data_IF_899470201345
#
_entry.id   IF_899470201345
#
_cell.length_a   1.000
_cell.length_b   1.000
_cell.length_c   1.000
_cell.angle_alpha   90.00
_cell.angle_beta   90.00
_cell.angle_gamma   90.00
#
_symmetry.space_group_name_H-M   'P 1'
#
loop_
_entity.id
_entity.type
_entity.pdbx_description
1 polymer ?
#
# COMPACT_ATOMS: atom_id res chain seq x y z
N UNK A 1 -10.51 0.95 -25.41
CA UNK A 1 -10.59 0.60 -23.91
C UNK A 1 -9.18 -0.01 -23.59
N UNK A 2 -8.66 0.42 -23.00
CA UNK A 2 -7.53 -0.09 -21.90
C UNK A 2 -8.05 -1.46 -21.20
N UNK A 3 -7.55 -2.49 -21.81
CA UNK A 3 -8.56 -4.01 -21.30
C UNK A 3 -7.67 -3.96 -19.58
N UNK A 4 -8.71 -4.68 -18.93
CA UNK A 4 -8.26 -4.90 -17.32
C UNK A 4 -7.36 -6.90 -17.80
N UNK A 5 -6.54 -6.45 -17.17
CA UNK A 5 -5.78 -7.70 -16.57
C UNK A 5 -5.87 -8.02 -15.39
N UNK A 6 -6.34 -9.19 -14.86
CA UNK A 6 -6.68 -9.46 -13.75
C UNK A 6 -5.16 -9.41 -13.75
N UNK A 7 -4.89 -9.29 -11.66
CA UNK A 7 -3.91 -9.65 -11.02
C UNK A 7 -3.92 -10.54 -10.19
N UNK A 8 -3.34 -11.96 -10.02
CA UNK A 8 -3.30 -12.79 -9.21
C UNK A 8 -2.48 -13.07 -8.23
N UNK A 9 -2.94 -13.12 -6.74
CA UNK A 9 -2.32 -12.84 -5.36
C UNK A 9 -2.82 -12.38 -4.72
N UNK A 10 -2.58 -11.83 -3.28
CA UNK A 10 -2.71 -11.06 -2.60
C UNK A 10 -3.64 -11.58 -2.08
N UNK A 11 -4.42 -11.40 -0.50
CA UNK A 11 -5.19 -11.87 0.65
C UNK A 11 -6.34 -11.41 1.21
N UNK A 12 -6.45 -9.84 0.64
CA UNK A 12 -7.42 -8.80 1.37
C UNK A 12 -8.19 -8.24 0.58
N UNK A 13 -8.20 -8.32 -0.67
CA UNK A 13 -9.11 -7.58 -1.51
C UNK A 13 -9.52 -9.07 -2.50
N UNK A 14 -10.94 -8.88 -2.83
CA UNK A 14 -11.58 -9.77 -4.02
C UNK A 14 -11.65 -10.03 -5.02
N UNK A 15 -10.81 -8.64 -5.98
CA UNK A 15 -10.11 -8.87 -7.16
C UNK A 15 -9.89 -7.49 -7.40
N UNK A 16 -8.01 -7.67 -8.37
CA UNK A 16 -7.08 -6.37 -8.18
C UNK A 16 -7.33 -7.06 -9.81
N UNK A 17 -6.98 -5.40 -10.57
CA UNK A 17 -6.45 -5.25 -12.08
C UNK A 17 -5.55 -4.23 -12.26
N UNK A 18 -5.30 -4.66 -13.30
CA UNK A 18 -4.11 -4.09 -13.74
C UNK A 18 -5.02 -3.30 -14.97
N UNK A 19 -4.79 -1.91 -15.18
CA UNK A 19 -5.24 -1.15 -16.31
C UNK A 19 -3.72 0.17 -16.92
N UNK A 20 -3.49 -0.09 -17.78
CA UNK A 20 -1.90 0.28 -17.77
C UNK A 20 -1.22 -0.08 -17.08
N UNK A 21 -1.15 1.73 -16.86
CA UNK A 21 0.17 2.01 -15.88
C UNK A 21 -0.14 1.89 -14.31
N UNK A 22 -1.77 1.57 -14.00
CA UNK A 22 -2.50 1.63 -12.70
C UNK A 22 -2.75 0.52 -12.42
N UNK A 23 -3.07 0.33 -11.17
CA UNK A 23 -4.24 -1.24 -10.15
C UNK A 23 -5.63 -0.58 -9.95
N UNK A 24 -6.39 -1.25 -9.91
CA UNK A 24 -7.93 -0.88 -9.59
C UNK A 24 -8.21 -2.18 -8.84
N UNK A 25 -8.33 -1.62 -7.14
CA UNK A 25 -8.62 -2.55 -5.99
C UNK A 25 -10.21 -2.32 -5.49
N UNK A 26 -10.95 -2.73 -4.83
CA UNK A 26 -12.38 -2.15 -3.62
C UNK A 26 -11.83 -1.57 -2.64
N UNK A 27 -12.64 -0.28 -2.77
CA UNK A 27 -12.48 0.90 -1.95
C UNK A 27 -13.13 0.16 -0.46
N UNK A 28 -12.66 -0.01 0.71
CA UNK A 28 -13.15 -1.04 1.93
C UNK A 28 -12.78 0.43 2.12
N UNK A 29 -13.31 0.43 3.74
CA UNK A 29 -13.75 1.17 5.12
C UNK A 29 -12.00 2.28 5.30
N UNK A 30 -11.20 1.20 5.24
CA UNK A 30 -10.00 2.05 5.59
C UNK A 30 -9.21 2.73 4.13
N UNK A 31 -9.87 2.86 2.93
CA UNK A 31 -9.45 3.33 2.15
C UNK A 31 -8.55 4.83 2.15
N UNK A 32 -9.61 5.63 2.54
CA UNK A 32 -9.50 6.55 3.39
C UNK A 32 -7.91 7.43 3.80
N UNK A 33 -7.77 6.22 4.69
CA UNK A 33 -6.53 5.85 5.65
C UNK A 33 -5.38 6.07 4.70
N UNK A 34 -5.69 4.65 4.31
CA UNK A 34 -4.48 4.26 2.96
C UNK A 34 -4.27 5.55 2.03
N UNK A 35 -5.41 6.05 1.72
CA UNK A 35 -5.00 7.48 0.40
C UNK A 35 -3.94 8.26 1.27
N UNK A 36 -4.44 8.79 2.64
CA UNK A 36 -3.48 9.49 3.66
C UNK A 36 -2.52 9.63 3.49
N UNK A 37 -1.65 7.83 4.19
CA UNK A 37 -0.72 7.55 3.82
C UNK A 37 -0.21 7.39 2.89
N UNK A 38 -0.24 7.26 2.08
CA UNK A 38 0.38 6.71 0.56
C UNK A 38 0.83 8.55 -0.16
N UNK A 39 -0.51 9.63 0.00
CA UNK A 39 -0.22 10.83 -0.12
C UNK A 39 1.04 11.65 0.92
N UNK A 40 1.26 11.40 2.03
CA UNK A 40 2.26 11.35 2.94
C UNK A 40 3.48 11.21 2.92
N UNK A 41 3.45 9.69 2.44
CA UNK A 41 4.59 8.89 2.10
C UNK A 41 5.58 9.68 0.67
N UNK A 42 4.17 9.90 -0.14
CA UNK A 42 5.12 10.69 -1.44
C UNK A 42 5.69 12.08 -1.42
N UNK A 43 4.63 12.83 -0.20
CA UNK A 43 5.31 14.27 0.21
C UNK A 43 6.78 14.40 0.69
N UNK A 44 6.92 13.01 1.44
CA UNK A 44 7.91 12.95 2.57
C UNK A 44 9.07 12.11 1.22
N UNK A 45 9.02 11.91 0.42
CA UNK A 45 10.15 11.37 -1.10
C UNK A 45 10.27 10.06 -0.93
N UNK A 46 9.35 9.64 -0.17
CA UNK A 46 9.35 8.19 0.29
C UNK A 46 9.18 7.31 -1.03
N UNK A 47 10.38 6.47 -1.71
CA UNK A 47 9.79 5.48 -3.09
C UNK A 47 9.50 4.44 -2.79
N UNK A 48 8.94 4.01 -1.63
CA UNK A 48 9.19 2.50 -1.29
C UNK A 48 7.61 1.95 -1.40
N UNK A 49 6.98 3.01 -1.62
CA UNK A 49 5.51 2.69 -1.78
C UNK A 49 4.13 3.01 -3.29
N UNK A 50 3.59 2.41 -4.09
CA UNK A 50 2.87 3.31 -4.61
C UNK A 50 2.40 4.50 -4.67
N UNK A 51 2.11 5.97 -5.53
CA UNK A 51 1.38 6.28 -5.74
C UNK A 51 -0.11 6.05 -5.90
N UNK A 52 -1.14 6.94 -4.30
CA UNK A 52 -2.61 6.87 -4.86
C UNK A 52 -2.68 7.72 -5.53
N UNK A 53 -3.90 7.29 -6.85
CA UNK A 53 -4.07 8.27 -7.83
C UNK A 53 -5.74 8.96 -7.66
N UNK A 54 -6.39 7.95 -6.25
CA UNK A 54 -7.49 8.60 -5.88
C UNK A 54 -9.00 7.51 -6.79
N UNK A 55 -9.59 7.72 -6.69
CA UNK A 55 -11.08 6.60 -7.25
C UNK A 55 -11.19 6.57 -8.63
N UNK A 56 -11.51 5.36 -9.34
CA UNK A 56 -12.64 5.65 -11.12
C UNK A 56 -13.92 5.65 -10.81
N UNK A 57 -14.81 5.90 -11.93
CA UNK A 57 -16.20 6.61 -11.77
C UNK A 57 -16.68 5.10 -11.03
N UNK A 58 -15.91 4.03 -10.80
CA UNK A 58 -16.90 2.87 -10.19
C UNK A 58 -16.39 3.12 -8.61
N UNK A 59 -15.52 3.30 -8.22
CA UNK A 59 -15.53 4.09 -6.88
C UNK A 59 -14.31 3.10 -6.60
N UNK A 60 -13.86 2.86 -7.35
CA UNK A 60 -12.56 1.68 -7.08
C UNK A 60 -10.82 2.64 -7.07
N UNK A 61 -10.48 1.69 -5.54
CA UNK A 61 -9.23 2.61 -5.45
C UNK A 61 -7.98 2.87 -6.13
N UNK A 62 -7.69 3.80 -7.24
CA UNK A 62 -6.50 3.36 -8.16
C UNK A 62 -5.20 3.66 -7.47
N UNK A 63 -4.45 2.72 -8.05
CA UNK A 63 -2.74 2.66 -7.64
C UNK A 63 -1.96 3.47 -8.76
N UNK A 64 -0.38 3.72 -8.32
CA UNK A 64 0.66 3.48 -9.50
C UNK A 64 0.76 1.90 -9.02
N UNK A 65 0.67 1.17 -10.71
CA UNK A 65 1.54 -0.23 -10.79
C UNK A 65 2.94 -0.17 -10.50
N UNK A 66 3.57 -0.94 -9.92
CA UNK A 66 5.58 -0.87 -9.78
C UNK A 66 5.40 -2.54 -10.28
N UNK A 67 6.14 -1.91 -11.28
CA UNK A 67 6.62 -3.49 -12.65
C UNK A 67 7.76 -3.59 -11.68
N UNK A 68 7.58 -5.43 -11.65
CA UNK A 68 8.78 -6.06 -11.25
C UNK A 68 8.36 -7.22 -10.41
N UNK A 69 9.31 -8.02 -10.20
CA UNK A 69 9.45 -9.63 -9.44
C UNK A 69 8.92 -9.79 -8.20
N UNK A 70 7.83 -9.93 -7.53
CA UNK A 70 7.53 -10.75 -5.93
C UNK A 70 9.28 -11.04 -5.34
N UNK A 71 8.91 -10.41 -4.47
CA UNK A 71 10.24 -10.78 -3.26
C UNK A 71 10.09 -12.70 -3.22
N UNK A 72 10.93 -13.18 -2.94
CA UNK A 72 10.68 -14.92 -3.22
C UNK A 72 12.13 -15.18 -2.15
N UNK A 73 11.28 -16.13 -1.24
CA UNK A 73 13.01 -16.84 -0.52
C UNK A 73 13.32 -17.94 -0.78
N UNK A 74 14.51 -18.43 -0.42
CA UNK A 74 15.28 -17.50 0.68
C UNK A 74 15.72 -16.40 0.51
N UNK A 75 15.87 -15.22 1.36
CA UNK A 75 16.85 -14.31 1.07
C UNK A 75 18.47 -14.60 1.16
N UNK A 76 19.25 -13.97 0.61
CA UNK A 76 20.67 -13.19 1.50
C UNK A 76 20.84 -12.37 2.50
N UNK A 77 21.65 -12.26 3.22
CA UNK A 77 22.04 -11.51 4.33
C UNK A 77 22.11 -10.02 3.54
N UNK A 78 22.70 -10.09 2.52
CA UNK A 78 22.40 -8.88 1.75
C UNK A 78 21.16 -8.27 1.51
N UNK A 79 20.20 -8.82 0.27
CA UNK A 79 18.83 -8.68 0.56
C UNK A 79 18.16 -8.13 2.39
N UNK A 80 18.38 -8.94 3.34
CA UNK A 80 17.01 -8.97 4.31
C UNK A 80 18.17 -7.60 4.71
N UNK A 81 19.64 -7.39 4.84
CA UNK A 81 20.04 -5.92 4.67
C UNK A 81 19.45 -5.10 4.01
N UNK A 82 19.08 -4.73 2.96
CA UNK A 82 18.16 -4.14 2.02
C UNK A 82 16.85 -3.69 2.45
N UNK A 83 16.14 -4.86 3.10
CA UNK A 83 14.91 -4.56 2.77
C UNK A 83 15.19 -3.66 4.72
N UNK A 84 15.97 -4.09 5.55
CA UNK A 84 15.53 -4.09 6.49
C UNK A 84 15.92 -2.16 6.94
N UNK A 85 16.86 -1.88 5.39
CA UNK A 85 16.86 -0.11 5.72
C UNK A 85 15.39 0.65 4.93
N UNK A 86 14.75 -0.18 3.81
CA UNK A 86 14.21 0.63 3.36
C UNK A 86 12.41 0.51 4.55
N UNK A 87 12.15 -0.85 5.63
CA UNK A 87 11.70 -0.76 6.88
C UNK A 87 11.77 0.78 7.55
N UNK A 88 13.05 1.10 8.11
CA UNK A 88 13.42 1.96 8.96
C UNK A 88 13.30 3.40 8.04
N UNK A 89 13.29 3.52 6.47
CA UNK A 89 12.95 4.93 5.80
C UNK A 89 11.45 4.87 5.73
N UNK A 90 10.80 3.74 5.86
CA UNK A 90 9.15 3.64 6.07
C UNK A 90 8.91 4.34 7.44
N UNK A 91 9.68 3.88 8.49
CA UNK A 91 9.17 4.06 9.65
C UNK A 91 9.40 5.77 10.29
N UNK A 92 10.77 6.41 9.43
CA UNK A 92 11.23 7.70 9.54
C UNK A 92 10.26 8.55 8.53
N UNK A 93 9.92 8.42 7.37
CA UNK A 93 8.81 8.79 6.81
C UNK A 93 7.40 9.02 7.56
N UNK A 94 7.03 8.20 8.40
CA UNK A 94 5.68 7.95 8.92
C UNK A 94 5.68 8.75 9.88
N UNK A 95 6.90 8.97 10.68
CA UNK A 95 7.08 9.31 12.39
C UNK A 95 6.15 10.81 12.41
N UNK A 96 5.99 11.63 11.41
CA UNK A 96 4.78 12.98 11.26
C UNK A 96 3.77 12.69 10.63
N UNK A 97 3.17 11.33 10.31
CA UNK A 97 2.38 11.38 9.76
C UNK A 97 1.02 11.15 10.96
N UNK A 98 -0.14 12.03 10.63
CA UNK A 98 -1.64 12.35 11.36
C UNK A 98 -2.76 11.54 10.74
N UNK A 99 -3.01 10.47 11.07
CA UNK A 99 -4.18 10.08 10.09
C UNK A 99 -5.64 11.09 10.00
N UNK A 100 -6.35 11.24 9.05
CA UNK A 100 -7.64 11.74 8.97
C UNK A 100 -8.55 11.59 10.33
N UNK A 101 -9.26 12.40 11.43
CA UNK A 101 -10.10 12.07 12.12
C UNK A 101 -10.99 11.04 12.01
N UNK A 102 -11.43 10.90 10.48
CA UNK A 102 -12.33 10.06 10.25
C UNK A 102 -11.60 8.71 9.61
N UNK A 103 -10.59 8.42 9.57
CA UNK A 103 -9.60 7.33 9.35
C UNK A 103 -10.28 5.35 10.12
N UNK A 104 -11.02 5.24 9.39
CA UNK A 104 -10.94 3.67 10.04
C UNK A 104 -10.17 3.02 9.37
N UNK A 105 -10.16 2.11 10.48
CA UNK A 105 -9.21 0.55 9.94
C UNK A 105 -9.92 -0.35 10.89
N UNK A 106 -9.52 -1.48 9.54
CA UNK A 106 -10.00 -3.02 10.14
C UNK A 106 -8.71 -3.65 10.59
N UNK A 107 -8.41 -3.78 11.25
CA UNK A 107 -7.41 -4.27 12.32
C UNK A 107 -7.52 -6.24 12.01
N UNK A 108 -6.98 -6.70 11.06
CA UNK A 108 -6.67 -8.55 10.73
C UNK A 108 -6.13 -8.83 11.82
N UNK A 109 -4.87 -7.86 12.88
CA UNK A 109 -4.12 -8.80 14.04
C UNK A 109 -5.20 -8.21 15.05
N UNK A 110 -5.25 -8.25 16.72
CA UNK A 110 -6.05 -7.50 17.04
C UNK A 110 -5.31 -6.95 18.08
N UNK A 111 -5.21 -5.96 18.63
CA UNK A 111 -3.71 -5.20 19.50
C UNK A 111 -3.52 -6.10 20.40
N UNK A 112 -1.89 -5.97 20.72
CA UNK A 112 -1.89 -7.27 22.11
C UNK A 112 -2.28 -6.48 23.20
N UNK A 113 -3.02 -6.92 23.67
CA UNK A 113 -3.44 -5.88 25.49
C UNK A 113 -2.11 -5.99 25.90
N UNK A 114 -1.93 -4.38 26.71
CA UNK A 114 -1.17 -4.08 27.77
C UNK A 114 -0.10 -3.72 27.76
N UNK A 115 0.46 -2.94 26.12
CA UNK A 115 1.55 -2.02 25.42
C UNK A 115 0.97 -0.92 25.50
N UNK A 116 1.52 0.19 26.17
CA UNK A 116 0.93 1.91 26.52
C UNK A 116 2.04 2.59 25.47
#
# INVERSE_FOLDING_TARGET
MADEEVLTGGNVADRVVRIGTTVRKPALAQTAGVEAVLTHLADRGFEGAPRTLGRDQQGRHVLEYIPGTLAATPFSVDELRRLGRLIRRLHDAMESFRPPADAAWHPVVPAVAGVR
#
